data_IF_087396597372
#
_entry.id   IF_087396597372
#
_cell.length_a   1.000
_cell.length_b   1.000
_cell.length_c   1.000
_cell.angle_alpha   90.00
_cell.angle_beta   90.00
_cell.angle_gamma   90.00
#
_symmetry.space_group_name_H-M   'P 1'
#
loop_
_entity.id
_entity.type
_entity.pdbx_description
1 polymer ?
#
# COMPACT_ATOMS: atom_id res chain seq x y z
N UNK A 1 -30.58 -29.94 5.42
CA UNK A 1 -31.60 -29.23 5.17
C UNK A 1 -31.86 -27.66 6.57
N UNK A 2 -30.79 -26.98 6.11
CA UNK A 2 -30.43 -26.11 7.63
C UNK A 2 -31.34 -24.81 7.41
N UNK A 3 -32.14 -24.57 8.69
CA UNK A 3 -33.47 -23.53 8.48
C UNK A 3 -32.42 -22.54 8.55
N UNK A 4 -32.38 -21.44 7.24
CA UNK A 4 -31.95 -20.08 7.56
C UNK A 4 -32.38 -19.03 8.15
N UNK A 5 -33.81 -19.22 8.92
CA UNK A 5 -34.35 -18.56 10.14
C UNK A 5 -33.42 -18.62 11.44
N UNK A 6 -33.02 -19.99 11.60
CA UNK A 6 -32.12 -20.46 12.78
C UNK A 6 -30.56 -19.00 12.93
N UNK A 7 -30.08 -18.80 11.99
CA UNK A 7 -29.14 -17.89 11.87
C UNK A 7 -29.63 -16.50 12.17
N UNK A 8 -31.03 -16.46 11.68
CA UNK A 8 -31.22 -14.99 11.89
C UNK A 8 -31.54 -14.65 13.68
N UNK A 9 -32.36 -15.51 14.13
CA UNK A 9 -32.45 -15.93 15.34
C UNK A 9 -31.35 -15.97 16.51
N UNK A 10 -30.65 -16.62 16.37
CA UNK A 10 -28.96 -16.72 16.57
C UNK A 10 -27.92 -15.02 16.79
N UNK A 11 -28.43 -14.44 15.87
CA UNK A 11 -27.80 -13.33 15.34
C UNK A 11 -28.40 -12.19 16.40
N UNK A 12 -29.84 -12.25 16.21
CA UNK A 12 -30.96 -11.50 16.58
C UNK A 12 -30.86 -11.71 18.43
N UNK A 13 -30.32 -12.92 18.56
CA UNK A 13 -30.34 -13.06 20.17
C UNK A 13 -29.39 -12.60 20.59
N UNK A 14 -27.99 -12.82 19.88
CA UNK A 14 -26.27 -12.36 20.21
C UNK A 14 -26.57 -10.56 19.75
N UNK A 15 -27.32 -10.37 19.09
CA UNK A 15 -27.11 -8.84 18.86
C UNK A 15 -28.35 -7.98 20.11
N UNK A 16 -29.18 -8.81 20.32
CA UNK A 16 -30.13 -8.48 21.97
C UNK A 16 -29.35 -8.71 23.46
N UNK A 17 -28.50 -9.50 23.47
CA UNK A 17 -27.43 -9.80 24.29
C UNK A 17 -26.44 -8.32 24.31
N UNK A 18 -26.08 -8.18 23.13
CA UNK A 18 -24.57 -7.31 23.33
C UNK A 18 -25.38 -5.88 23.59
N UNK A 19 -26.40 -6.01 22.93
CA UNK A 19 -27.89 -4.08 23.45
C UNK A 19 -27.67 -4.36 24.53
N UNK A 20 -27.88 -5.66 25.58
CA UNK A 20 -28.32 -5.54 26.69
C UNK A 20 -26.78 -5.32 27.42
N UNK A 21 -25.60 -6.37 27.45
CA UNK A 21 -24.37 -5.98 27.83
C UNK A 21 -23.94 -4.64 27.49
N UNK A 22 -24.07 -4.37 26.58
CA UNK A 22 -23.41 -2.97 26.45
C UNK A 22 -23.98 -1.31 26.75
N UNK A 23 -25.56 -2.02 27.01
CA UNK A 23 -26.34 -0.78 27.68
C UNK A 23 -26.71 -1.02 29.19
N UNK A 24 -26.12 -1.93 29.83
CA UNK A 24 -26.44 -2.37 30.75
C UNK A 24 -25.90 -1.35 32.39
N UNK A 25 -26.29 -0.77 32.92
CA UNK A 25 -26.07 0.18 33.89
C UNK A 25 -24.52 0.16 34.62
N UNK A 26 -24.36 -1.47 34.62
CA UNK A 26 -23.10 -1.45 35.21
C UNK A 26 -21.79 -1.34 33.92
N UNK A 27 -22.13 -1.46 32.93
CA UNK A 27 -21.10 -0.87 31.83
C UNK A 27 -21.20 0.94 31.61
N UNK A 28 -22.16 1.60 31.94
CA UNK A 28 -22.16 2.59 32.19
C UNK A 28 -21.74 3.17 33.72
N UNK A 29 -21.44 2.27 34.61
CA UNK A 29 -20.66 2.90 35.83
C UNK A 29 -19.76 2.79 35.42
N UNK A 30 -18.86 1.98 34.91
CA UNK A 30 -17.55 1.38 34.66
C UNK A 30 -16.98 2.28 33.58
N UNK A 31 -18.00 2.52 32.17
CA UNK A 31 -17.64 3.77 31.43
C UNK A 31 -17.41 4.83 32.37
N UNK A 32 -18.22 5.39 32.87
CA UNK A 32 -18.15 6.69 33.83
C UNK A 32 -16.84 6.63 35.17
N UNK A 33 -16.83 5.41 35.73
CA UNK A 33 -15.76 5.44 36.42
C UNK A 33 -14.19 5.19 36.30
N UNK A 34 -14.19 4.68 35.16
CA UNK A 34 -12.95 4.58 34.43
C UNK A 34 -12.34 4.48 32.98
N UNK A 35 -13.34 5.10 32.13
CA UNK A 35 -13.55 6.06 31.05
C UNK A 35 -13.26 7.86 30.78
N UNK A 36 -13.86 7.73 31.86
CA UNK A 36 -14.40 9.08 32.39
C UNK A 36 -13.11 10.03 33.62
N UNK A 37 -12.39 9.44 33.84
CA UNK A 37 -11.64 9.68 34.98
C UNK A 37 -10.01 10.67 34.46
N UNK A 38 -10.26 12.16 34.81
CA UNK A 38 -9.06 13.14 34.18
C UNK A 38 -7.62 12.67 33.92
N UNK A 39 -7.56 11.47 34.81
CA UNK A 39 -6.11 11.05 34.79
C UNK A 39 -5.74 9.32 34.05
N UNK A 40 -7.13 9.48 32.73
CA UNK A 40 -6.91 8.50 31.78
C UNK A 40 -5.42 8.26 30.87
N UNK A 41 -5.09 7.46 30.25
CA UNK A 41 -4.26 7.46 29.56
C UNK A 41 -4.25 7.66 28.40
N UNK A 42 -5.41 7.56 27.86
CA UNK A 42 -6.17 7.90 26.82
C UNK A 42 -6.14 9.02 26.24
N UNK A 43 -6.73 10.28 27.39
CA UNK A 43 -6.77 11.38 27.55
C UNK A 43 -5.38 11.71 27.41
N UNK A 44 -4.39 11.22 28.30
CA UNK A 44 -2.63 11.57 28.06
C UNK A 44 -2.38 11.89 26.93
N UNK A 45 -2.49 10.65 25.86
CA UNK A 45 -2.33 10.32 24.55
C UNK A 45 -3.35 11.12 23.63
N UNK A 46 -4.52 11.50 24.17
CA UNK A 46 -5.42 12.67 23.45
C UNK A 46 -4.35 13.86 22.97
N UNK A 47 -3.86 14.37 24.51
CA UNK A 47 -3.69 15.70 24.75
C UNK A 47 -2.48 15.74 24.03
N UNK A 48 -1.28 14.94 24.45
CA UNK A 48 -0.38 14.89 23.15
C UNK A 48 -0.56 14.96 22.17
N UNK A 49 -1.26 14.14 21.47
CA UNK A 49 -1.90 14.29 20.14
C UNK A 49 -2.58 16.08 19.51
N UNK A 50 -3.02 16.22 20.72
CA UNK A 50 -3.38 17.59 20.29
C UNK A 50 -2.33 18.77 20.66
N UNK A 51 -1.82 18.52 21.83
CA UNK A 51 -0.71 19.34 21.39
C UNK A 51 0.43 19.41 20.43
N UNK A 52 0.71 18.11 19.95
CA UNK A 52 1.78 17.80 18.24
C UNK A 52 0.93 18.52 17.15
N UNK A 53 -0.18 18.23 17.59
CA UNK A 53 -1.31 18.74 16.41
C UNK A 53 -0.85 20.18 16.51
N UNK A 54 -1.25 20.99 17.39
CA UNK A 54 -1.15 22.74 17.87
C UNK A 54 0.13 23.15 17.62
N UNK A 55 0.89 22.59 18.09
CA UNK A 55 2.51 23.01 17.62
C UNK A 55 2.85 22.96 16.70
N UNK A 56 2.57 21.89 15.82
CA UNK A 56 3.26 22.23 14.10
C UNK A 56 2.35 23.12 13.51
N UNK A 57 0.85 23.23 13.75
CA UNK A 57 -0.14 24.34 13.09
C UNK A 57 0.38 25.84 13.36
N UNK A 58 0.49 25.79 14.63
CA UNK A 58 0.58 27.45 15.20
C UNK A 58 2.60 27.81 14.64
N UNK A 59 3.37 26.89 15.20
CA UNK A 59 4.94 27.22 14.54
C UNK A 59 5.52 27.40 13.42
N UNK A 60 4.85 26.64 12.15
CA UNK A 60 5.06 26.34 10.54
C UNK A 60 4.31 26.45 9.72
N UNK A 61 2.75 26.50 9.88
CA UNK A 61 1.58 26.54 8.93
C UNK A 61 1.15 27.89 8.58
N UNK A 62 1.36 28.55 10.20
CA UNK A 62 0.28 30.29 9.64
C UNK A 62 1.11 31.15 8.63
N UNK A 63 1.95 31.29 9.01
CA UNK A 63 2.50 32.48 7.86
C UNK A 63 2.55 32.21 6.19
N UNK A 64 2.42 31.16 5.89
CA UNK A 64 1.95 30.39 4.59
C UNK A 64 0.83 30.39 4.62
N UNK A 65 -0.05 29.96 5.48
CA UNK A 65 -1.86 30.63 5.55
C UNK A 65 -2.08 31.79 5.57
N UNK A 66 -1.63 32.63 6.25
CA UNK A 66 -1.79 34.03 5.82
C UNK A 66 -1.37 34.65 4.45
N UNK A 67 -0.23 34.36 4.36
CA UNK A 67 0.11 34.61 2.91
C UNK A 67 -0.39 34.37 1.69
N UNK A 68 -1.20 33.18 1.81
CA UNK A 68 -1.82 32.41 0.89
C UNK A 68 -3.24 32.90 0.85
N UNK A 69 -3.72 33.31 2.26
CA UNK A 69 -5.36 33.82 2.18
C UNK A 69 -5.19 35.11 1.61
N UNK A 70 -3.89 36.01 2.03
CA UNK A 70 -3.54 37.08 1.77
C UNK A 70 -3.76 37.77 -0.43
N UNK A 71 -3.30 36.34 -1.03
CA UNK A 71 -3.19 36.33 -2.06
C UNK A 71 -4.76 35.97 -2.65
N UNK A 72 -5.19 35.18 -2.78
CA UNK A 72 -6.33 34.75 -2.58
C UNK A 72 -7.25 35.83 -2.69
N UNK A 73 -7.09 36.87 -1.99
CA UNK A 73 -7.99 37.58 -1.66
C UNK A 73 -8.16 39.13 -2.69
N UNK A 74 -6.72 38.95 -3.17
CA UNK A 74 -6.88 40.10 -4.16
C UNK A 74 -6.94 39.57 -5.57
N UNK A 75 -7.39 38.24 -6.28
CA UNK A 75 -7.39 38.03 -7.28
C UNK A 75 -8.28 36.52 -7.55
N UNK A 76 -9.38 36.40 -7.50
CA UNK A 76 -10.04 35.43 -8.15
C UNK A 76 -9.72 34.08 -8.96
N UNK A 77 -8.79 34.28 -10.12
CA UNK A 77 -8.70 33.41 -10.76
C UNK A 77 -7.02 32.59 -9.94
N UNK A 78 -6.21 33.39 -9.21
CA UNK A 78 -5.55 32.64 -8.55
C UNK A 78 -6.02 31.61 -7.40
N UNK A 79 -7.14 31.42 -7.09
CA UNK A 79 -8.32 30.83 -5.88
C UNK A 79 -8.08 29.25 -6.78
N UNK A 80 -8.83 29.57 -8.03
CA UNK A 80 -8.54 28.31 -8.95
C UNK A 80 -7.54 27.47 -9.04
N UNK A 81 -6.23 28.11 -9.36
CA UNK A 81 -5.48 27.93 -9.61
C UNK A 81 -4.94 26.86 -8.26
N UNK A 82 -4.52 27.83 -6.98
CA UNK A 82 -4.12 27.19 -5.94
C UNK A 82 -4.98 25.81 -5.36
N UNK A 83 -6.26 25.72 -5.44
CA UNK A 83 -7.04 24.37 -5.24
C UNK A 83 -6.57 23.65 -6.20
N UNK A 84 -6.81 23.52 -7.40
CA UNK A 84 -6.17 22.63 -8.63
C UNK A 84 -4.81 22.20 -7.76
N UNK A 85 -3.89 23.32 -7.67
CA UNK A 85 -2.49 22.86 -7.00
C UNK A 85 -2.31 21.99 -5.99
N UNK A 86 -3.36 22.11 -4.71
CA UNK A 86 -3.55 21.31 -3.74
C UNK A 86 -4.41 20.29 -3.97
N UNK A 87 -4.90 20.01 -4.87
CA UNK A 87 -5.84 18.47 -5.21
C UNK A 87 -5.14 17.50 -5.53
N UNK A 88 -3.83 18.30 -6.53
CA UNK A 88 -3.05 17.36 -6.93
C UNK A 88 -2.02 16.96 -6.53
N UNK A 89 -1.64 18.03 -5.52
CA UNK A 89 -0.50 17.71 -3.91
C UNK A 89 -1.14 16.43 -3.30
N UNK A 90 -2.22 16.39 -3.07
CA UNK A 90 -3.31 15.72 -1.98
C UNK A 90 -3.09 14.30 -2.98
N UNK A 91 -3.74 14.48 -4.09
CA UNK A 91 -3.72 12.92 -5.03
C UNK A 91 -2.23 12.14 -5.06
N UNK A 92 -1.21 13.18 -5.00
CA UNK A 92 0.05 12.47 -5.37
C UNK A 92 0.60 11.90 -3.76
N UNK A 93 0.50 12.56 -2.54
CA UNK A 93 0.48 12.40 -1.68
C UNK A 93 -0.22 10.92 -0.96
N UNK A 94 -1.37 10.73 -1.79
CA UNK A 94 -2.22 9.24 -1.57
C UNK A 94 -1.98 8.20 -2.28
N UNK A 95 -0.57 8.76 -3.41
CA UNK A 95 -0.48 7.58 -4.27
C UNK A 95 0.44 7.16 -3.18
N UNK A 96 1.36 8.08 -2.63
CA UNK A 96 2.44 7.67 -1.96
C UNK A 96 2.89 6.97 -0.90
N UNK A 97 1.41 7.67 -0.21
CA UNK A 97 1.26 6.69 1.21
C UNK A 97 0.38 5.02 0.48
N UNK A 98 -0.38 4.69 -0.10
CA UNK A 98 -0.66 3.75 -0.73
C UNK A 98 0.41 3.26 -1.28
N UNK A 99 1.25 3.47 -1.92
CA UNK A 99 2.76 2.70 -2.21
C UNK A 99 3.34 1.96 -1.09
N UNK A 100 3.30 3.09 -0.34
CA UNK A 100 4.21 3.00 1.28
C UNK A 100 3.80 1.98 1.84
N UNK A 101 2.30 1.88 2.14
CA UNK A 101 1.11 1.09 2.53
C UNK A 101 1.53 -0.62 2.60
N UNK A 102 0.93 -0.66 0.90
CA UNK A 102 1.85 -1.78 0.16
C UNK A 102 2.43 -2.29 0.47
N UNK A 103 3.77 -1.34 0.45
CA UNK A 103 5.37 -2.42 0.51
C UNK A 103 5.29 -2.87 1.97
N UNK A 104 4.40 -1.81 2.83
CA UNK A 104 4.67 -2.09 4.05
C UNK A 104 3.76 -3.97 4.61
N UNK A 105 2.44 -3.91 3.82
CA UNK A 105 1.56 -4.84 4.14
C UNK A 105 1.57 -5.61 3.47
N UNK A 106 2.69 -5.61 1.77
CA UNK A 106 3.72 -6.81 1.53
C UNK A 106 4.79 -7.59 2.09
N UNK A 107 5.31 -6.75 2.81
CA UNK A 107 6.48 -7.36 3.35
C UNK A 107 5.77 -8.27 4.71
N UNK A 108 4.61 -7.12 5.73
CA UNK A 108 4.09 -8.23 6.95
C UNK A 108 3.68 -9.59 6.28
N UNK A 109 2.62 -9.40 5.45
CA UNK A 109 2.43 -11.04 4.69
C UNK A 109 3.31 -11.62 4.49
N UNK A 110 4.49 -11.31 3.72
CA UNK A 110 5.42 -12.55 3.43
C UNK A 110 6.50 -13.09 4.98
N UNK A 111 6.31 -11.74 5.97
CA UNK A 111 6.74 -12.69 7.09
C UNK A 111 5.95 -13.49 7.48
N UNK A 112 4.86 -13.27 7.95
CA UNK A 112 3.50 -14.19 8.31
C UNK A 112 3.65 -15.59 7.48
N UNK A 113 3.27 -15.19 6.04
CA UNK A 113 3.64 -16.84 5.72
C UNK A 113 5.29 -17.47 5.89
N UNK A 114 6.51 -16.74 5.81
CA UNK A 114 7.49 -17.55 6.50
C UNK A 114 7.44 -18.09 7.90
N UNK A 115 7.11 -16.74 8.76
CA UNK A 115 6.81 -17.75 10.02
C UNK A 115 5.37 -18.98 10.15
N UNK A 116 4.81 -18.72 9.42
CA UNK A 116 3.42 -19.97 9.23
C UNK A 116 4.31 -20.95 8.70
N UNK A 117 5.39 -21.09 7.49
CA UNK A 117 5.89 -22.32 7.08
C UNK A 117 7.08 -22.66 8.04
N UNK A 118 7.40 -22.51 8.64
CA UNK A 118 8.59 -22.56 10.04
C UNK A 118 7.86 -23.27 11.25
N UNK A 119 6.27 -21.82 11.54
CA UNK A 119 5.59 -23.11 12.72
C UNK A 119 4.99 -24.75 12.32
N UNK A 120 4.77 -24.44 10.93
CA UNK A 120 4.47 -26.15 10.23
C UNK A 120 5.45 -27.25 10.14
N UNK A 121 6.83 -26.32 9.71
CA UNK A 121 7.78 -27.08 9.90
C UNK A 121 8.10 -27.90 11.38
N UNK A 122 8.19 -26.99 12.33
CA UNK A 122 8.41 -27.43 13.50
C UNK A 122 7.24 -28.47 14.31
N UNK A 123 6.25 -27.98 13.72
CA UNK A 123 4.66 -29.62 14.20
C UNK A 123 5.19 -30.41 13.05
N UNK A 124 5.45 -30.29 12.38
CA UNK A 124 5.62 -31.52 11.25
C UNK A 124 6.89 -32.63 11.91
N UNK A 125 8.05 -31.94 12.50
CA UNK A 125 9.38 -32.75 12.40
C UNK A 125 8.27 -32.92 14.00
N UNK A 126 7.81 -32.21 15.37
CA UNK A 126 7.47 -32.95 15.87
C UNK A 126 6.33 -34.28 16.09
N UNK A 127 5.57 -34.03 15.16
CA UNK A 127 4.39 -35.15 14.96
C UNK A 127 5.05 -36.41 14.18
N UNK A 128 6.35 -36.40 12.70
CA UNK A 128 6.56 -37.67 12.13
C UNK A 128 8.13 -37.56 12.23
N UNK A 129 8.58 -37.41 12.69
CA UNK A 129 9.83 -37.52 13.19
C UNK A 129 11.13 -36.49 11.89
N UNK A 130 11.79 -36.32 11.79
CA UNK A 130 12.88 -36.02 10.89
C UNK A 130 13.16 -36.16 9.59
N UNK A 131 12.93 -37.49 10.03
CA UNK A 131 13.71 -38.41 8.12
C UNK A 131 12.20 -38.26 7.12
N UNK A 132 11.24 -37.76 7.33
CA UNK A 132 9.91 -38.34 6.62
C UNK A 132 9.39 -36.82 6.63
N UNK A 133 9.48 -36.12 6.94
CA UNK A 133 9.15 -34.58 7.37
C UNK A 133 10.39 -33.77 6.49
N UNK A 134 11.28 -34.23 6.37
CA UNK A 134 12.45 -33.95 5.88
C UNK A 134 12.07 -33.95 4.04
N UNK A 135 11.54 -35.01 3.68
CA UNK A 135 11.31 -35.18 2.24
C UNK A 135 10.31 -34.82 1.94
N UNK A 136 9.27 -34.51 2.52
CA UNK A 136 7.76 -34.23 2.11
C UNK A 136 8.22 -32.51 1.83
N UNK A 137 9.15 -31.69 3.03
CA UNK A 137 9.58 -30.72 2.82
C UNK A 137 10.38 -30.05 1.48
N UNK A 138 11.25 -31.38 1.44
CA UNK A 138 12.07 -30.63 -0.30
C UNK A 138 11.17 -31.20 -1.17
N UNK A 139 10.04 -31.96 -1.08
CA UNK A 139 9.23 -31.93 -2.65
C UNK A 139 8.16 -30.61 -2.54
N UNK A 140 8.06 -30.09 -1.39
CA UNK A 140 6.92 -28.83 -1.54
C UNK A 140 7.74 -27.90 -2.02
N UNK A 141 9.51 -27.78 -1.30
CA UNK A 141 9.84 -26.61 -1.97
C UNK A 141 10.62 -26.45 -3.25
N UNK A 142 10.56 -27.90 -3.81
CA UNK A 142 10.93 -28.12 -5.46
C UNK A 142 9.64 -27.92 -6.12
N UNK A 143 8.39 -28.01 -5.77
CA UNK A 143 7.46 -27.72 -6.36
C UNK A 143 7.55 -26.03 -6.49
N UNK A 144 7.19 -25.48 -5.22
CA UNK A 144 7.21 -23.91 -5.12
C UNK A 144 8.51 -23.11 -5.74
N UNK A 145 9.43 -23.65 -5.73
CA UNK A 145 10.94 -23.16 -6.80
C UNK A 145 10.64 -23.41 -8.40
N UNK A 146 9.88 -24.27 -8.63
CA UNK A 146 9.72 -24.23 -10.42
C UNK A 146 8.43 -23.12 -10.46
N UNK A 147 7.38 -23.27 -9.79
CA UNK A 147 6.56 -22.51 -9.92
C UNK A 147 7.13 -21.15 -10.26
N UNK A 148 7.79 -20.45 -8.76
CA UNK A 148 8.78 -19.55 -9.20
C UNK A 148 9.26 -18.88 -10.72
N UNK A 149 10.06 -19.82 -10.81
CA UNK A 149 10.73 -19.63 -12.12
C UNK A 149 10.39 -19.52 -13.50
N UNK A 150 8.80 -20.30 -12.95
CA UNK A 150 8.17 -20.47 -14.85
C UNK A 150 7.52 -18.90 -14.46
N UNK A 151 6.79 -17.97 -13.41
CA UNK A 151 6.17 -16.84 -13.65
C UNK A 151 7.41 -16.12 -13.92
N UNK A 152 8.34 -16.15 -12.80
CA UNK A 152 9.80 -14.96 -13.26
C UNK A 152 10.23 -15.09 -14.69
N UNK A 153 10.63 -16.16 -15.86
CA UNK A 153 10.69 -16.24 -16.94
C UNK A 153 9.72 -16.16 -17.78
N UNK A 154 8.37 -16.20 -17.85
CA UNK A 154 7.30 -15.39 -18.67
C UNK A 154 6.87 -13.89 -18.34
N UNK A 155 7.24 -13.63 -17.53
CA UNK A 155 7.46 -11.97 -17.18
C UNK A 155 8.69 -11.24 -17.80
N UNK A 156 9.65 -11.79 -17.63
CA UNK A 156 11.48 -11.18 -18.05
C UNK A 156 10.98 -11.28 -19.58
N UNK A 157 10.48 -12.63 -20.35
CA UNK A 157 10.66 -12.33 -21.80
C UNK A 157 9.70 -11.55 -22.10
N UNK A 158 8.58 -11.22 -21.57
CA UNK A 158 7.21 -9.86 -22.40
C UNK A 158 7.97 -8.61 -22.12
N UNK A 159 8.79 -8.27 -21.08
CA UNK A 159 9.43 -6.86 -20.67
C UNK A 159 10.28 -6.86 -22.10
N UNK A 160 11.45 -8.21 -22.29
CA UNK A 160 12.74 -8.27 -23.09
C UNK A 160 11.80 -8.03 -24.49
N UNK A 161 11.01 -8.68 -24.51
CA UNK A 161 10.36 -8.50 -26.01
C UNK A 161 10.12 -7.27 -26.66
N UNK A 162 9.60 -6.11 -25.73
CA UNK A 162 9.35 -4.66 -25.56
C UNK A 162 11.03 -3.83 -26.02
N UNK A 163 11.55 -4.23 -24.66
CA UNK A 163 13.16 -3.49 -24.84
C UNK A 163 13.46 -3.90 -26.25
N UNK A 164 13.32 -4.83 -26.84
CA UNK A 164 14.37 -5.21 -27.78
C UNK A 164 13.29 -4.76 -29.48
N UNK A 165 12.06 -4.27 -29.22
CA UNK A 165 11.64 -3.72 -30.30
C UNK A 165 11.64 -2.37 -30.20
N UNK A 166 12.18 -1.60 -29.18
CA UNK A 166 12.85 -0.30 -29.24
C UNK A 166 14.29 -0.31 -29.77
N UNK A 167 14.93 -0.79 -29.47
CA UNK A 167 16.19 -0.92 -29.82
C UNK A 167 16.39 -1.81 -31.50
N UNK A 168 15.60 -2.42 -32.06
CA UNK A 168 15.19 -2.26 -33.37
C UNK A 168 14.53 -0.90 -33.99
N UNK A 169 13.72 -0.74 -33.38
CA UNK A 169 13.52 0.79 -33.97
C UNK A 169 14.54 1.98 -34.31
N UNK A 170 15.57 1.68 -33.25
CA UNK A 170 16.54 2.95 -33.34
C UNK A 170 17.61 2.28 -33.96
N UNK A 171 18.05 1.11 -33.82
CA UNK A 171 18.69 0.86 -35.16
C UNK A 171 18.38 0.28 -36.30
N UNK A 172 16.57 0.85 -36.99
CA UNK A 172 16.72 0.76 -38.27
C UNK A 172 16.65 2.40 -38.78
N UNK A 173 16.75 3.50 -37.54
CA UNK A 173 17.12 4.34 -38.27
C UNK A 173 18.11 4.66 -38.01
N UNK A 174 19.07 4.40 -37.46
CA UNK A 174 20.73 4.26 -37.82
C UNK A 174 20.88 4.52 -39.04
N UNK A 175 20.75 2.93 -39.29
CA UNK A 175 20.76 2.30 -40.71
C UNK A 175 20.40 3.17 -41.98
N UNK A 176 19.26 3.66 -41.78
CA UNK A 176 18.63 4.44 -42.81
C UNK A 176 19.75 5.66 -42.98
N UNK A 177 20.15 6.26 -41.84
CA UNK A 177 20.55 7.66 -41.92
C UNK A 177 22.12 7.12 -42.35
N UNK A 178 23.27 6.22 -42.70
CA UNK A 178 24.34 6.02 -43.36
C UNK A 178 24.31 5.48 -44.88
N UNK A 179 22.81 5.46 -45.78
CA UNK A 179 22.74 5.12 -46.88
C UNK A 179 22.45 6.28 -47.81
N UNK A 180 22.76 7.65 -47.85
CA UNK A 180 22.65 8.14 -48.54
C UNK A 180 24.09 8.30 -49.45
N UNK A 181 24.33 8.33 -50.75
CA UNK A 181 25.19 8.83 -51.47
C UNK A 181 25.11 9.48 -51.96
N UNK A 182 26.48 10.64 -51.10
CA UNK A 182 26.25 11.96 -51.50
C UNK A 182 27.19 11.73 -53.26
N UNK A 183 26.50 11.85 -54.62
CA UNK A 183 26.41 11.45 -55.64
C UNK A 183 26.75 12.55 -56.36
N UNK A 184 26.86 14.03 -55.64
CA UNK A 184 27.08 15.42 -56.58
C UNK A 184 28.00 16.06 -56.15
N UNK A 185 28.94 15.49 -56.77
CA UNK A 185 30.21 16.88 -56.93
C UNK A 185 30.80 16.27 -58.15
N UNK A 186 30.88 16.25 -59.75
CA UNK A 186 31.94 16.37 -60.41
C UNK A 186 31.32 16.56 -61.98
N UNK A 187 30.57 17.93 -61.73
CA UNK A 187 30.59 18.83 -62.78
C UNK A 187 30.72 19.86 -62.60
N UNK A 188 32.27 20.33 -62.78
CA UNK A 188 33.09 21.40 -63.04
C UNK A 188 33.76 21.26 -64.25
N UNK A 189 33.16 22.32 -64.96
CA UNK A 189 33.22 21.84 -66.57
C UNK A 189 34.74 22.92 -66.87
N UNK A 190 34.53 23.20 -68.59
CA UNK A 190 35.99 22.82 -69.54
C UNK A 190 36.90 24.09 -68.90
#
# INVERSE_FOLDING_TARGET
>A
MDDPDNLQDVVLENLNFARKALFSQETRTLLNQHVLNPSSPLQTLRRQFADLLSTMYNGIMSPFLDRLAQALSNSPDLFILVFAVVVLVLALQVLLWVRRLVAWFTTLVLRLVFWACIAALVAALWQRGPDQAAKDLAAFVGAVAGYGQLLYSYTRDIWLREYERYEAQQSYGATAGQGYPHNRAARRGP
#
